data_IF_002602190322
#
_entry.id   IF_002602190322
#
_cell.length_a   1.000
_cell.length_b   1.000
_cell.length_c   1.000
_cell.angle_alpha   90.00
_cell.angle_beta   90.00
_cell.angle_gamma   90.00
#
_symmetry.space_group_name_H-M   'P 1'
#
loop_
_entity.id
_entity.type
_entity.pdbx_description
1 polymer ?
#
# COMPACT_ATOMS: atom_id res chain seq x y z
N UNK A 1 -7.46 7.17 -8.98
CA UNK A 1 -6.13 6.04 -8.21
C UNK A 1 -5.49 6.04 -9.19
N UNK A 2 -4.52 6.10 -9.65
CA UNK A 2 -3.84 5.32 -10.77
C UNK A 2 -3.65 3.65 -10.68
N UNK A 3 -3.93 3.45 -9.55
CA UNK A 3 -3.46 1.96 -9.45
C UNK A 3 -4.68 0.64 -9.42
N UNK A 4 -6.34 1.54 -9.30
CA UNK A 4 -7.02 0.77 -8.73
C UNK A 4 -7.39 0.63 -7.11
N UNK A 5 -8.69 -0.37 -6.52
CA UNK A 5 -8.32 -0.59 -5.74
C UNK A 5 -7.31 -2.17 -5.56
N UNK A 6 -6.61 -2.07 -4.21
CA UNK A 6 -5.26 -3.08 -4.06
C UNK A 6 -5.94 -3.08 -2.22
N UNK A 7 -5.26 -4.60 -1.80
CA UNK A 7 -5.38 -4.98 -0.79
C UNK A 7 -3.81 -5.06 -0.15
N UNK A 8 -3.57 -4.30 0.92
CA UNK A 8 -2.65 -4.05 1.89
C UNK A 8 -1.99 -5.76 2.16
N UNK A 9 -0.88 -6.34 1.68
CA UNK A 9 -0.72 -8.05 1.91
C UNK A 9 0.18 -7.56 3.07
N UNK A 10 1.33 -6.68 2.81
CA UNK A 10 2.05 -6.55 3.77
C UNK A 10 2.44 -4.81 4.62
N UNK A 11 2.90 -4.63 6.02
CA UNK A 11 2.96 -3.52 6.30
C UNK A 11 4.37 -3.79 6.88
N UNK A 12 5.57 -3.18 6.94
CA UNK A 12 6.94 -3.28 7.74
C UNK A 12 6.90 -1.71 7.93
N UNK A 13 7.75 -1.54 9.52
CA UNK A 13 8.17 -0.42 10.07
C UNK A 13 9.20 -0.07 9.18
N UNK A 14 9.47 1.09 8.81
CA UNK A 14 11.05 1.58 8.26
C UNK A 14 11.51 2.71 9.16
N UNK A 15 10.91 2.88 10.45
CA UNK A 15 11.39 3.61 11.28
C UNK A 15 10.94 5.18 11.16
N UNK A 16 11.04 5.72 10.18
CA UNK A 16 10.44 6.73 9.91
C UNK A 16 8.61 7.39 9.45
N UNK A 17 8.87 6.18 8.16
CA UNK A 17 7.50 5.64 7.92
C UNK A 17 7.39 4.10 7.76
N UNK A 18 5.92 4.14 6.82
CA UNK A 18 5.43 2.66 7.34
C UNK A 18 5.61 2.07 5.57
N UNK A 19 6.59 0.89 4.94
CA UNK A 19 6.40 0.47 4.34
C UNK A 19 5.48 -0.36 3.64
N UNK A 20 4.62 0.13 3.09
CA UNK A 20 3.35 -1.14 2.39
C UNK A 20 3.51 -1.54 1.32
N UNK A 21 3.13 -2.63 1.25
CA UNK A 21 2.72 -3.99 0.38
C UNK A 21 1.85 -4.03 -0.58
N UNK A 22 0.90 -3.32 -1.25
CA UNK A 22 -0.28 -2.93 -1.99
C UNK A 22 -0.42 -4.16 -2.81
N UNK A 23 -1.25 -5.49 -2.70
CA UNK A 23 -1.57 -6.22 -4.44
C UNK A 23 -2.81 -5.39 -4.91
N UNK A 24 -2.08 -4.81 -6.11
CA UNK A 24 -3.58 -4.38 -6.96
C UNK A 24 -3.78 -5.20 -7.83
N UNK A 25 -5.45 -5.04 -8.05
CA UNK A 25 -5.78 -5.90 -9.22
C UNK A 25 -5.63 -5.70 -10.13
N UNK A 26 -5.20 -4.55 -10.71
CA UNK A 26 -4.49 -4.27 -12.27
C UNK A 26 -3.33 -3.68 -12.46
N UNK A 27 -2.15 -3.70 -11.34
CA UNK A 27 -1.10 -3.56 -11.40
C UNK A 27 0.08 -4.45 -10.68
N UNK A 28 -0.70 -5.40 -9.97
CA UNK A 28 -0.05 -6.63 -9.10
C UNK A 28 0.63 -5.93 -7.91
N UNK A 29 1.14 -6.68 -7.45
CA UNK A 29 2.27 -6.10 -6.12
C UNK A 29 3.24 -4.83 -6.28
N UNK A 30 2.74 -3.92 -5.41
CA UNK A 30 3.56 -2.70 -5.30
C UNK A 30 4.10 -2.20 -4.07
N UNK A 31 5.41 -2.02 -3.97
CA UNK A 31 5.49 -1.55 -2.64
C UNK A 31 5.25 0.33 -2.51
N UNK A 32 5.25 0.95 -1.53
CA UNK A 32 4.67 2.19 -0.94
C UNK A 32 4.46 2.72 0.67
N UNK A 33 4.89 3.56 0.35
CA UNK A 33 4.81 4.53 1.95
C UNK A 33 3.61 4.47 2.39
N UNK A 34 3.37 4.69 3.67
CA UNK A 34 2.10 4.58 4.06
C UNK A 34 1.46 5.95 3.96
N UNK A 35 2.46 6.96 4.11
CA UNK A 35 2.13 8.27 4.20
C UNK A 35 1.07 8.72 2.67
N UNK A 36 1.43 7.84 1.35
CA UNK A 36 1.07 8.17 0.06
C UNK A 36 -0.11 7.31 -0.01
N UNK A 37 -0.17 6.11 1.03
CA UNK A 37 -1.66 4.90 0.79
C UNK A 37 -2.78 6.10 1.66
N UNK A 38 -3.63 6.34 0.44
CA UNK A 38 -4.76 6.77 1.54
C UNK A 38 -6.05 5.82 1.99
N UNK A 39 -4.82 4.95 2.96
CA UNK A 39 -5.27 3.83 4.08
C UNK A 39 -6.81 3.72 4.02
N UNK A 40 -8.06 3.50 4.26
CA UNK A 40 -8.91 3.65 4.47
C UNK A 40 -9.61 2.29 5.73
N UNK A 41 -9.81 2.30 6.63
CA UNK A 41 -9.94 1.05 7.60
C UNK A 41 -11.82 1.06 7.53
N UNK A 42 -11.77 -0.26 6.92
CA UNK A 42 -13.31 -0.58 7.17
C UNK A 42 -14.19 -1.01 8.19
#
# INVERSE_FOLDING_TARGET
MKFGEGTVTAIADGGKDYEVTVDFDRAGVKKMFASFAKLKKV
#
